data_IF_366657537792
#
_entry.id   IF_366657537792
#
_cell.length_a   1.000
_cell.length_b   1.000
_cell.length_c   1.000
_cell.angle_alpha   90.00
_cell.angle_beta   90.00
_cell.angle_gamma   90.00
#
_symmetry.space_group_name_H-M   'P 1'
#
loop_
_entity.id
_entity.type
_entity.pdbx_description
1 polymer ?
#
# COMPACT_ATOMS: atom_id res chain seq x y z
N UNK A 1 15.35 -7.16 20.17
CA UNK A 1 14.19 -7.74 19.02
C UNK A 1 14.58 -6.71 17.67
N UNK A 2 15.19 -7.79 16.96
CA UNK A 2 15.68 -7.05 15.98
C UNK A 2 14.30 -7.18 14.62
N UNK A 3 14.07 -6.32 14.15
CA UNK A 3 12.97 -6.47 12.82
C UNK A 3 13.70 -5.80 11.59
N UNK A 4 13.23 -6.17 10.84
CA UNK A 4 14.04 -6.13 8.97
C UNK A 4 12.95 -5.08 8.72
N UNK A 5 12.99 -3.89 8.42
CA UNK A 5 12.09 -2.27 7.80
C UNK A 5 12.64 -2.51 6.27
N UNK A 6 11.98 -2.32 5.52
CA UNK A 6 11.87 -2.13 4.06
C UNK A 6 11.04 -0.56 3.63
N UNK A 7 11.25 -0.15 2.58
CA UNK A 7 11.30 0.68 2.18
C UNK A 7 10.94 0.52 0.27
N UNK A 8 9.64 0.08 -0.56
CA UNK A 8 9.49 -0.71 -1.67
C UNK A 8 9.18 0.08 -2.56
N UNK A 9 9.42 0.40 -3.45
CA UNK A 9 8.54 0.98 -4.97
C UNK A 9 7.75 -0.29 -5.57
N UNK A 10 6.80 -0.42 -5.96
CA UNK A 10 5.95 -1.25 -7.09
C UNK A 10 4.59 -1.03 -7.40
N UNK A 11 4.70 -2.21 -8.56
CA UNK A 11 2.99 -2.09 -8.73
C UNK A 11 1.93 -3.34 -8.03
N UNK A 12 0.86 -2.87 -7.67
CA UNK A 12 0.08 -3.47 -6.74
C UNK A 12 -0.27 -4.71 -8.38
N UNK A 13 0.21 -5.80 -8.13
CA UNK A 13 0.26 -7.01 -9.04
C UNK A 13 -1.34 -8.28 -9.16
N UNK A 14 -2.16 -7.86 -7.91
CA UNK A 14 -3.56 -8.64 -7.56
C UNK A 14 -4.41 -7.54 -6.88
N UNK A 15 -5.43 -8.58 -7.03
CA UNK A 15 -6.91 -7.49 -6.64
C UNK A 15 -6.73 -7.38 -5.22
N UNK A 16 -7.32 -6.07 -4.23
CA UNK A 16 -7.06 -6.28 -3.08
C UNK A 16 -8.05 -7.49 -2.72
N UNK A 17 -7.68 -8.00 -1.70
CA UNK A 17 -8.76 -8.90 -0.92
C UNK A 17 -8.48 -8.44 0.64
N UNK A 18 -9.99 -8.30 1.08
CA UNK A 18 -10.74 -7.87 2.51
C UNK A 18 -10.93 -8.76 3.21
N UNK A 19 -10.22 -8.61 4.33
CA UNK A 19 -11.41 -9.78 5.74
C UNK A 19 -11.18 -9.22 6.66
N UNK A 20 -12.33 -8.77 7.51
CA UNK A 20 -12.45 -9.01 8.99
C UNK A 20 -12.23 -10.05 9.52
N UNK A 21 -11.25 -9.95 10.49
CA UNK A 21 -10.93 -10.97 11.79
C UNK A 21 -12.02 -11.20 12.59
N UNK A 22 -12.29 -12.36 13.63
CA UNK A 22 -13.01 -12.46 15.04
C UNK A 22 -12.85 -11.25 15.56
N UNK A 23 -12.17 -10.95 15.92
CA UNK A 23 -11.75 -9.86 16.48
C UNK A 23 -12.14 -8.09 15.90
N UNK A 24 -12.93 -8.07 14.97
CA UNK A 24 -13.21 -7.05 14.44
C UNK A 24 -12.40 -6.16 13.60
N UNK A 25 -10.79 -7.09 13.28
CA UNK A 25 -9.59 -6.06 12.78
C UNK A 25 -10.01 -6.10 11.38
N UNK A 26 -10.23 -5.10 10.45
CA UNK A 26 -10.00 -5.10 9.09
C UNK A 26 -8.14 -5.05 8.60
N UNK A 27 -8.22 -6.47 7.86
CA UNK A 27 -7.07 -6.75 6.99
C UNK A 27 -7.16 -7.38 5.73
N UNK A 28 -6.22 -6.42 4.80
CA UNK A 28 -6.18 -6.12 3.63
C UNK A 28 -5.00 -6.72 2.75
N UNK A 29 -4.86 -7.44 1.94
CA UNK A 29 -3.78 -8.13 1.42
C UNK A 29 -3.76 -7.90 -0.20
N UNK A 30 -2.38 -8.27 -0.38
CA UNK A 30 -2.54 -7.69 -2.00
C UNK A 30 -1.18 -7.89 -2.63
N UNK A 31 -0.92 -8.39 -3.84
CA UNK A 31 0.84 -9.06 -4.15
C UNK A 31 1.52 -7.72 -4.75
N UNK A 32 2.42 -7.55 -4.29
CA UNK A 32 3.40 -6.26 -4.77
C UNK A 32 4.58 -7.00 -6.14
N UNK A 33 4.70 -6.21 -7.01
CA UNK A 33 5.35 -6.74 -7.81
C UNK A 33 6.46 -5.52 -8.06
N UNK A 34 7.67 -6.02 -7.64
CA UNK A 34 8.68 -5.28 -7.39
C UNK A 34 9.68 -5.19 -8.79
N UNK A 35 9.88 -4.45 -9.86
CA UNK A 35 10.94 -4.77 -10.70
C UNK A 35 11.86 -3.64 -10.65
N UNK A 36 12.98 -3.98 -11.03
CA UNK A 36 14.44 -3.15 -11.15
C UNK A 36 14.57 -2.97 -12.46
N UNK A 37 15.06 -1.85 -13.18
CA UNK A 37 15.31 -1.91 -14.72
C UNK A 37 17.35 -1.35 -14.44
N UNK A 38 17.91 -1.72 -14.82
CA UNK A 38 19.15 -1.39 -15.06
C UNK A 38 19.68 -0.95 -16.26
N UNK A 39 20.60 -0.20 -16.45
CA UNK A 39 20.75 0.48 -18.11
C UNK A 39 22.59 -0.18 -17.96
N UNK A 40 22.72 -1.32 -18.63
CA UNK A 40 23.85 -1.66 -19.15
C UNK A 40 25.20 -0.03 -19.68
N UNK A 41 26.04 -0.24 -18.89
CA UNK A 41 27.13 0.93 -19.23
C UNK A 41 27.94 1.10 -20.68
N UNK A 42 28.25 -0.19 -21.40
CA UNK A 42 28.33 -0.09 -22.63
C UNK A 42 27.36 -0.43 -23.92
N UNK A 43 26.20 -0.88 -23.76
CA UNK A 43 25.27 -0.32 -24.88
C UNK A 43 24.26 0.11 -24.72
N UNK A 44 24.11 0.94 -23.59
CA UNK A 44 23.17 1.74 -23.15
C UNK A 44 21.60 1.26 -23.27
N UNK A 45 21.51 -0.11 -23.89
CA UNK A 45 19.96 -0.75 -23.25
C UNK A 45 19.83 -0.69 -21.75
N UNK A 46 18.54 -0.43 -21.93
CA UNK A 46 17.70 -1.08 -20.69
C UNK A 46 17.11 -2.08 -20.44
N UNK A 47 17.86 -2.99 -19.17
CA UNK A 47 17.67 -4.32 -18.88
C UNK A 47 16.35 -4.61 -17.47
N UNK A 48 15.75 -5.91 -17.88
CA UNK A 48 14.99 -5.76 -16.72
C UNK A 48 15.25 -6.42 -15.67
N UNK A 49 15.07 -6.43 -15.04
CA UNK A 49 15.98 -7.54 -14.10
C UNK A 49 14.92 -8.46 -13.65
N UNK A 50 15.07 -9.60 -12.87
CA UNK A 50 13.67 -10.16 -12.32
C UNK A 50 12.74 -9.86 -11.75
N UNK A 51 11.44 -9.39 -11.44
CA UNK A 51 10.59 -9.26 -10.59
C UNK A 51 10.59 -9.95 -9.22
N UNK A 52 10.53 -9.05 -8.36
CA UNK A 52 10.77 -9.66 -7.23
C UNK A 52 9.51 -9.44 -6.59
N UNK A 53 8.62 -10.87 -5.94
CA UNK A 53 7.12 -10.71 -5.69
C UNK A 53 6.84 -10.81 -3.95
N UNK A 54 6.07 -9.54 -3.62
CA UNK A 54 6.08 -9.77 -2.31
C UNK A 54 4.61 -9.64 -1.98
N UNK A 55 4.30 -10.20 -0.67
CA UNK A 55 2.53 -10.38 -0.13
C UNK A 55 2.58 -9.36 0.89
N UNK A 56 1.57 -8.40 0.78
CA UNK A 56 1.72 -6.98 1.56
C UNK A 56 0.64 -7.24 2.46
N UNK A 57 0.74 -6.98 3.85
CA UNK A 57 -0.78 -7.31 4.54
C UNK A 57 -0.76 -5.77 4.91
N UNK A 58 -2.17 -5.38 5.22
CA UNK A 58 -2.42 -3.73 5.96
C UNK A 58 -3.23 -3.99 7.06
N UNK A 59 -3.24 -3.58 8.11
CA UNK A 59 -4.17 -4.09 9.21
C UNK A 59 -4.86 -2.75 9.23
N UNK A 60 -6.05 -2.60 10.22
CA UNK A 60 -7.39 -1.49 11.09
C UNK A 60 -7.51 -0.48 9.59
N UNK A 61 -7.23 1.04 9.78
CA UNK A 61 -7.74 2.07 9.49
C UNK A 61 -6.56 2.09 8.05
N UNK A 62 -5.64 1.53 8.07
CA UNK A 62 -4.53 1.22 6.55
C UNK A 62 -5.11 0.32 5.66
N UNK A 63 -6.10 -0.52 6.01
CA UNK A 63 -6.43 -1.94 5.52
C UNK A 63 -7.99 -1.78 4.75
N UNK A 64 -8.43 -0.78 5.40
CA UNK A 64 -9.87 0.18 4.93
C UNK A 64 -9.27 1.31 3.72
N UNK A 65 -8.36 2.08 4.06
CA UNK A 65 -8.22 2.67 2.87
C UNK A 65 -7.09 2.20 2.19
N UNK A 66 -6.36 1.10 1.94
CA UNK A 66 -5.95 0.30 1.21
C UNK A 66 -6.73 -0.03 0.03
N UNK A 67 -7.89 -1.17 0.62
CA UNK A 67 -8.97 -1.55 -0.42
C UNK A 67 -9.87 -0.28 -0.98
N UNK A 68 -10.29 0.97 -0.55
CA UNK A 68 -10.81 2.09 -0.80
C UNK A 68 -9.99 2.62 -2.35
N UNK A 69 -8.69 2.58 -1.55
CA UNK A 69 -7.39 3.80 -3.02
C UNK A 69 -6.94 2.60 -3.93
N UNK A 70 -6.67 1.57 -3.48
CA UNK A 70 -5.41 0.87 -4.65
C UNK A 70 -6.50 0.05 -4.88
N UNK A 71 -6.16 -0.39 -6.88
CA UNK A 71 -6.57 -1.30 -7.66
C UNK A 71 -5.27 -2.13 -8.37
N UNK A 72 -5.63 -3.27 -9.04
CA UNK A 72 -4.38 -4.05 -9.54
C UNK A 72 -3.55 -3.01 -10.97
N UNK A 73 -2.31 -2.58 -10.22
CA UNK A 73 -2.20 -1.70 -11.77
C UNK A 73 -1.21 -0.56 -11.13
N UNK A 74 -2.14 -0.27 -9.59
CA UNK A 74 -1.84 1.14 -9.17
C UNK A 74 0.35 1.44 -8.68
N UNK A 75 0.92 1.89 -8.90
CA UNK A 75 2.47 2.11 -8.45
C UNK A 75 2.15 2.87 -7.22
N UNK A 76 2.95 1.85 -6.62
CA UNK A 76 3.15 2.22 -4.74
C UNK A 76 3.92 2.33 -4.52
N UNK A 77 4.46 3.37 -3.26
CA UNK A 77 5.47 2.69 -2.07
C UNK A 77 4.94 2.13 -0.91
N UNK A 78 5.54 1.06 -0.63
CA UNK A 78 5.51 0.57 0.13
C UNK A 78 6.15 0.23 1.96
N UNK A 79 6.19 1.11 3.24
CA UNK A 79 7.11 0.68 4.02
C UNK A 79 6.58 0.05 5.10
N UNK A 80 7.28 -0.60 5.58
CA UNK A 80 7.06 -1.85 6.61
C UNK A 80 8.10 -2.85 6.99
N UNK A 81 7.21 -4.28 8.00
CA UNK A 81 8.32 -4.98 8.08
C UNK A 81 8.12 -6.18 7.35
N UNK A 82 9.52 -6.41 6.99
CA UNK A 82 9.63 -7.96 6.02
C UNK A 82 9.69 -9.18 6.64
N UNK A 83 9.19 -10.33 6.13
CA UNK A 83 9.46 -10.97 7.44
C UNK A 83 9.74 -12.29 6.07
N UNK A 84 10.06 -13.45 5.98
CA UNK A 84 10.35 -14.47 5.09
C UNK A 84 9.54 -15.61 5.91
N UNK A 85 8.18 -15.94 4.79
CA UNK A 85 7.41 -17.20 5.26
C UNK A 85 7.75 -18.30 4.51
N UNK A 86 8.35 -19.81 5.09
CA UNK A 86 8.51 -21.10 4.75
C UNK A 86 7.43 -21.67 4.87
N UNK A 87 7.31 -22.40 3.64
CA UNK A 87 6.35 -23.20 3.64
C UNK A 87 6.50 -24.33 2.67
N UNK A 88 5.85 -26.04 2.75
CA UNK A 88 6.62 -26.75 1.68
C UNK A 88 4.99 -27.00 1.16
N UNK A 89 5.53 -27.06 -0.48
CA UNK A 89 4.60 -27.32 -1.41
C UNK A 89 4.87 -28.61 -1.87
N UNK A 90 3.78 -29.37 -2.34
CA UNK A 90 3.85 -30.23 -3.36
C UNK A 90 3.81 -30.27 -4.77
N UNK A 91 4.87 -30.66 -5.61
CA UNK A 91 5.14 -30.67 -6.68
C UNK A 91 5.35 -32.52 -7.44
N UNK A 92 4.12 -32.86 -7.88
CA UNK A 92 4.42 -34.21 -8.69
C UNK A 92 4.73 -35.15 -7.27
N UNK A 93 4.11 -34.66 -6.63
CA UNK A 93 3.80 -35.85 -5.31
C UNK A 93 4.88 -35.92 -4.29
N UNK A 94 6.00 -34.81 -4.27
CA UNK A 94 6.84 -34.98 -3.95
C UNK A 94 6.68 -33.31 -2.90
N UNK A 95 7.48 -33.14 -1.37
CA UNK A 95 7.74 -32.12 -0.98
C UNK A 95 8.41 -31.13 -1.27
N UNK A 96 8.35 -30.14 -1.62
CA UNK A 96 9.49 -29.38 -1.82
C UNK A 96 9.15 -28.44 -1.00
N UNK A 97 10.52 -27.41 -0.34
CA UNK A 97 10.61 -26.33 0.20
C UNK A 97 10.43 -25.05 -0.56
N UNK A 98 9.49 -24.45 -0.24
CA UNK A 98 8.97 -22.58 -0.95
C UNK A 98 9.64 -21.98 0.26
N UNK A 99 9.63 -20.21 -0.31
CA UNK A 99 9.71 -18.90 0.65
C UNK A 99 8.73 -17.94 0.00
N UNK A 100 8.23 -17.11 0.70
CA UNK A 100 7.49 -15.92 0.29
C UNK A 100 7.98 -14.98 1.05
N UNK A 101 8.00 -13.86 0.49
CA UNK A 101 7.83 -12.46 1.30
C UNK A 101 6.97 -11.59 1.36
N UNK A 102 6.75 -11.79 2.85
CA UNK A 102 6.05 -11.10 3.40
C UNK A 102 6.24 -9.55 4.06
N UNK A 103 5.29 -8.80 3.59
CA UNK A 103 5.82 -7.87 3.99
C UNK A 103 3.94 -6.93 4.56
N UNK A 104 4.58 -6.76 6.21
CA UNK A 104 3.72 -6.00 7.00
C UNK A 104 3.52 -4.65 6.92
N UNK A 105 2.63 -3.86 5.99
CA UNK A 105 2.52 -2.70 6.02
C UNK A 105 2.64 -1.58 7.00
N UNK A 106 3.15 -0.60 7.00
CA UNK A 106 2.87 0.60 8.03
C UNK A 106 2.48 1.72 6.98
N UNK A 107 3.19 1.83 6.19
CA UNK A 107 2.77 2.89 5.35
C UNK A 107 3.31 2.88 3.69
N UNK A 108 2.00 3.09 3.40
CA UNK A 108 1.38 2.51 1.96
C UNK A 108 0.60 3.75 0.96
N UNK A 109 1.29 4.31 -0.26
CA UNK A 109 1.26 5.43 -0.67
C UNK A 109 1.05 5.21 -2.06
N UNK A 110 0.06 5.60 -2.97
CA UNK A 110 0.83 5.88 -4.39
C UNK A 110 2.02 6.45 -5.04
N UNK A 111 2.86 6.15 -6.06
CA UNK A 111 3.72 6.71 -6.48
C UNK A 111 3.27 7.78 -7.64
N UNK A 112 3.84 9.06 -6.72
CA UNK A 112 3.48 9.91 -7.97
C UNK A 112 4.47 10.71 -8.81
N UNK A 113 5.50 9.38 -9.05
CA UNK A 113 6.62 9.24 -10.33
C UNK A 113 5.66 9.44 -11.61
N UNK A 114 4.62 8.25 -11.04
CA UNK A 114 4.05 7.63 -11.83
C UNK A 114 2.53 8.15 -12.63
N UNK A 115 2.41 9.06 -11.85
CA UNK A 115 0.96 9.68 -11.98
C UNK A 115 0.26 10.82 -11.19
N UNK A 116 -1.15 11.13 -11.22
CA UNK A 116 -1.70 11.67 -10.19
C UNK A 116 -2.46 11.10 -9.11
N UNK A 117 -2.29 11.31 -8.08
CA UNK A 117 -3.34 10.91 -6.83
C UNK A 117 -4.15 12.39 -6.14
N UNK A 118 -5.73 12.12 -5.82
CA UNK A 118 -6.33 12.88 -5.12
C UNK A 118 -6.83 12.18 -4.03
N UNK A 119 -6.21 12.82 -2.72
CA UNK A 119 -5.80 12.42 -1.67
C UNK A 119 -7.86 13.35 -1.00
N UNK A 120 -8.40 12.17 0.07
CA UNK A 120 -9.31 12.97 0.91
C UNK A 120 -9.07 12.80 2.55
N UNK A 121 -8.93 13.29 3.03
CA UNK A 121 -8.78 13.10 4.79
C UNK A 121 -9.92 12.36 5.04
N UNK A 122 -9.73 11.04 5.69
CA UNK A 122 -10.98 10.39 6.72
C UNK A 122 -10.44 10.69 7.69
N UNK A 123 -11.32 11.18 8.97
CA UNK A 123 -11.55 11.11 10.01
C UNK A 123 -12.67 10.62 11.08
N UNK A 124 -12.56 10.14 12.18
CA UNK A 124 -13.19 9.71 13.27
C UNK A 124 -14.15 10.25 13.23
N UNK A 125 -15.23 9.89 13.72
CA UNK A 125 -16.71 10.72 13.62
C UNK A 125 -16.14 11.68 15.59
N UNK A 126 -15.43 11.38 16.43
CA UNK A 126 -15.32 12.39 17.62
C UNK A 126 -14.42 13.29 16.67
N UNK A 127 -13.21 12.75 16.77
CA UNK A 127 -12.27 14.02 15.45
C UNK A 127 -12.82 14.76 15.25
N UNK A 128 -13.70 14.62 14.08
CA UNK A 128 -14.28 15.22 13.10
C UNK A 128 -15.16 16.44 13.97
N UNK A 129 -15.97 15.98 15.06
CA UNK A 129 -16.74 16.49 16.08
C UNK A 129 -16.23 17.59 16.92
N UNK A 130 -14.75 16.93 17.31
CA UNK A 130 -13.53 18.05 17.98
C UNK A 130 -12.90 18.94 17.09
N UNK A 131 -12.87 19.22 15.61
CA UNK A 131 -12.13 19.69 14.93
C UNK A 131 -13.49 21.09 14.79
N UNK A 132 -14.93 20.21 14.09
CA UNK A 132 -16.00 20.96 13.91
C UNK A 132 -16.21 22.50 15.29
N UNK A 133 -16.40 21.44 16.62
CA UNK A 133 -16.12 22.81 17.60
C UNK A 133 -15.33 23.54 17.56
N UNK A 134 -14.26 23.15 17.21
CA UNK A 134 -12.35 23.90 17.54
C UNK A 134 -12.69 25.04 16.41
N UNK A 135 -13.23 24.49 15.10
CA UNK A 135 -13.42 25.52 14.29
C UNK A 135 -14.66 27.07 14.09
N UNK A 136 -15.50 26.46 14.91
CA UNK A 136 -16.99 27.16 15.39
C UNK A 136 -16.14 28.35 16.24
N UNK A 137 -15.87 27.70 17.45
CA UNK A 137 -14.89 28.83 18.59
C UNK A 137 -14.01 29.80 18.21
N UNK A 138 -13.42 29.11 16.82
CA UNK A 138 -12.56 30.10 16.37
C UNK A 138 -12.99 31.53 15.80
N UNK A 139 -14.75 31.18 15.18
CA UNK A 139 -15.44 32.20 14.57
C UNK A 139 -15.41 31.64 13.09
N UNK A 140 -14.61 31.03 12.30
CA UNK A 140 -14.41 30.52 11.05
C UNK A 140 -15.98 29.63 11.22
N UNK A 141 -16.61 30.35 10.07
CA UNK A 141 -18.08 29.89 9.27
C UNK A 141 -17.33 28.54 8.91
N UNK A 142 -18.28 27.19 8.82
CA UNK A 142 -17.80 26.39 8.22
C UNK A 142 -17.31 26.35 7.00
N UNK A 143 -16.41 26.46 6.50
CA UNK A 143 -15.82 26.73 5.15
C UNK A 143 -16.11 24.87 5.10
N UNK A 144 -16.90 24.89 3.72
CA UNK A 144 -16.82 23.20 3.42
C UNK A 144 -15.41 22.89 2.52
N UNK A 145 -14.86 22.52 3.11
CA UNK A 145 -13.74 22.07 2.30
C UNK A 145 -14.31 21.60 1.19
N UNK A 146 -14.22 22.69 -0.11
CA UNK A 146 -13.86 22.07 -1.64
C UNK A 146 -13.50 21.59 -1.78
N UNK A 147 -13.65 20.13 -2.56
CA UNK A 147 -12.76 19.91 -3.10
C UNK A 147 -12.03 20.18 -4.52
N UNK A 148 -10.82 19.99 -4.16
CA UNK A 148 -9.43 20.86 -5.04
C UNK A 148 -10.22 20.29 -6.45
N UNK A 149 -10.49 21.22 -7.63
CA UNK A 149 -10.64 20.77 -8.80
C UNK A 149 -9.37 21.31 -9.60
N UNK A 150 -8.68 20.29 -10.18
CA UNK A 150 -7.36 20.83 -10.61
C UNK A 150 -7.65 22.00 -12.03
N UNK A 151 -7.26 23.08 -11.98
CA UNK A 151 -7.23 24.28 -13.12
C UNK A 151 -7.20 23.67 -14.58
N UNK A 152 -8.28 22.99 -15.14
CA UNK A 152 -8.34 22.68 -16.50
C UNK A 152 -7.67 23.90 -17.42
N UNK A 153 -6.51 24.28 -18.49
CA UNK A 153 -5.72 25.20 -18.87
C UNK A 153 -4.80 24.14 -19.41
#
# INVERSE_FOLDING_TARGET
MYAIEITVQGTVASDVETKVTESGRSLSKFRLAANERVQDRQTGEWKDLPTTWLSVTCWGRLADHVTQSLVKGTPVVVQGRLRERRYDREVSGVSVPGSSLDLTARVVGPDLNKGVAQFRRTKSPAVRRAEERALAEAGFASAAAQPFVPDSS
#
